data_IF_557939936609
#
_entry.id   IF_557939936609
#
_cell.length_a   1.000
_cell.length_b   1.000
_cell.length_c   1.000
_cell.angle_alpha   90.00
_cell.angle_beta   90.00
_cell.angle_gamma   90.00
#
_symmetry.space_group_name_H-M   'P 1'
#
loop_
_entity.id
_entity.type
_entity.pdbx_description
1 polymer ?
#
# COMPACT_ATOMS: atom_id res chain seq x y z
N UNK A 1 3.62 7.66 15.21
CA UNK A 1 4.13 7.67 13.50
C UNK A 1 4.98 6.61 13.48
N UNK A 2 4.37 5.61 12.54
CA UNK A 2 5.56 4.28 12.81
C UNK A 2 6.41 4.34 11.10
N UNK A 3 7.55 3.46 10.61
CA UNK A 3 7.83 3.41 9.71
C UNK A 3 8.28 2.33 9.48
N UNK A 4 7.96 1.97 8.10
CA UNK A 4 8.14 0.92 7.33
C UNK A 4 8.90 0.58 6.03
N UNK A 5 9.26 0.15 5.64
CA UNK A 5 10.06 -0.58 4.64
C UNK A 5 9.81 -1.43 3.79
N UNK A 6 9.66 -0.99 2.42
CA UNK A 6 9.54 -1.83 1.35
C UNK A 6 10.60 -2.05 0.30
N UNK A 7 11.01 -2.75 -0.21
CA UNK A 7 12.17 -3.15 -1.12
C UNK A 7 11.94 -4.65 -1.75
N UNK A 8 12.72 -5.11 -2.88
CA UNK A 8 13.28 -6.25 -3.95
C UNK A 8 12.54 -7.36 -2.25
N UNK A 9 13.23 -7.66 -1.44
CA UNK A 9 13.38 -8.66 -0.67
C UNK A 9 11.89 -8.96 0.25
N UNK A 10 11.28 -7.74 0.58
CA UNK A 10 10.28 -7.49 1.02
C UNK A 10 9.30 -6.26 0.47
N UNK A 11 8.66 -7.03 -0.97
CA UNK A 11 8.28 -5.89 -1.77
C UNK A 11 6.87 -5.43 -0.94
N UNK A 12 5.84 -6.46 -0.25
CA UNK A 12 4.79 -6.25 0.50
C UNK A 12 4.68 -6.69 1.94
N UNK A 13 3.62 -5.60 2.11
CA UNK A 13 3.26 -5.88 3.70
C UNK A 13 1.90 -5.42 3.49
N UNK A 14 1.00 -6.64 4.46
CA UNK A 14 -0.05 -6.58 4.68
C UNK A 14 -0.26 -6.31 6.53
N UNK A 15 -1.51 -5.69 6.34
CA UNK A 15 -2.46 -5.35 7.48
C UNK A 15 -3.61 -5.96 8.15
N UNK A 16 -3.88 -5.92 9.36
CA UNK A 16 -5.22 -6.44 9.09
C UNK A 16 -6.58 -5.34 9.40
N UNK A 17 -7.50 -5.09 9.66
CA UNK A 17 -8.61 -4.01 8.91
C UNK A 17 -9.39 -4.97 10.24
N UNK A 18 -9.89 -4.17 11.27
CA UNK A 18 -10.32 -4.60 12.60
C UNK A 18 -11.51 -3.71 12.64
N UNK A 19 -12.47 -2.94 11.94
CA UNK A 19 -12.91 -2.18 12.03
C UNK A 19 -13.73 -1.73 10.48
N UNK A 20 -14.71 -1.21 10.18
CA UNK A 20 -15.00 -0.55 9.35
C UNK A 20 -14.70 1.09 9.26
N UNK A 21 -14.36 1.74 10.04
CA UNK A 21 -13.58 2.85 10.38
C UNK A 21 -11.78 2.87 10.59
N UNK A 22 -11.46 1.45 9.93
CA UNK A 22 -9.76 1.41 9.86
C UNK A 22 -9.83 2.16 8.83
N UNK A 23 -8.49 2.58 9.36
CA UNK A 23 -7.58 3.87 8.19
C UNK A 23 -6.32 3.54 8.20
N UNK A 24 -5.28 3.48 7.23
CA UNK A 24 -3.76 3.55 7.00
C UNK A 24 -4.05 5.20 6.45
N UNK A 25 -2.99 6.20 6.93
CA UNK A 25 -2.65 7.25 6.31
C UNK A 25 -1.25 7.04 6.29
N UNK A 26 -1.00 7.92 4.90
CA UNK A 26 0.70 7.17 4.49
C UNK A 26 1.34 8.82 4.25
N UNK A 27 2.16 9.47 5.38
CA UNK A 27 2.23 11.04 5.72
C UNK A 27 3.33 11.15 4.68
N UNK A 28 4.16 10.26 4.27
CA UNK A 28 5.56 10.63 3.27
C UNK A 28 5.91 9.55 3.00
N UNK A 29 6.91 9.21 1.88
CA UNK A 29 7.25 8.33 2.02
C UNK A 29 8.82 8.65 0.79
N UNK A 30 10.33 8.29 1.57
CA UNK A 30 11.44 8.49 1.05
C UNK A 30 11.72 7.12 0.03
N UNK A 31 12.78 7.50 -0.90
CA UNK A 31 13.71 6.57 -1.15
C UNK A 31 14.71 6.40 -0.91
N UNK A 32 14.99 5.65 -0.34
CA UNK A 32 16.65 5.30 -0.02
C UNK A 32 17.56 4.35 -1.26
N UNK A 33 18.46 4.42 -1.46
CA UNK A 33 19.52 3.66 -2.67
C UNK A 33 21.00 3.94 -1.70
N UNK A 34 21.55 3.01 -1.72
CA UNK A 34 23.42 2.97 -2.14
C UNK A 34 23.53 3.58 -3.28
N UNK A 35 23.03 3.58 -4.84
CA UNK A 35 23.49 4.65 -5.70
C UNK A 35 23.52 6.25 -5.70
N UNK A 36 23.92 7.20 -6.06
CA UNK A 36 24.21 8.52 -6.01
C UNK A 36 23.22 8.54 -7.58
N UNK A 37 22.20 8.60 -7.87
CA UNK A 37 21.55 8.79 -9.29
C UNK A 37 21.30 10.32 -9.43
N UNK A 38 22.15 11.13 -9.79
CA UNK A 38 23.01 12.52 -9.72
C UNK A 38 21.89 13.09 -11.14
N UNK A 39 20.45 13.51 -10.34
CA UNK A 39 19.73 13.98 -11.47
C UNK A 39 18.44 13.46 -12.49
N UNK A 40 18.70 11.84 -12.06
CA UNK A 40 18.30 11.05 -12.27
C UNK A 40 16.71 10.22 -11.58
N UNK A 41 16.81 10.67 -10.72
CA UNK A 41 15.05 10.64 -9.68
C UNK A 41 13.87 10.83 -10.32
N UNK A 42 14.13 11.58 -11.41
CA UNK A 42 12.27 11.20 -11.94
C UNK A 42 12.39 10.68 -12.97
N UNK A 43 13.03 9.70 -13.66
CA UNK A 43 13.44 8.45 -14.40
C UNK A 43 12.90 7.22 -13.27
N UNK A 44 13.97 7.25 -12.51
CA UNK A 44 13.87 6.30 -11.40
C UNK A 44 12.92 6.14 -11.55
N UNK A 45 12.01 7.15 -10.65
CA UNK A 45 10.31 7.20 -9.65
C UNK A 45 9.53 6.96 -10.58
N UNK A 46 9.63 7.23 -11.95
CA UNK A 46 8.34 7.22 -12.93
C UNK A 46 8.30 5.09 -12.99
N UNK A 47 9.44 4.74 -12.66
CA UNK A 47 9.80 3.14 -12.87
C UNK A 47 9.31 2.28 -11.68
N UNK A 48 8.77 3.27 -10.44
CA UNK A 48 8.96 2.81 -9.30
C UNK A 48 6.80 2.79 -8.74
N UNK A 49 6.27 2.16 -8.58
CA UNK A 49 4.68 1.97 -8.58
C UNK A 49 4.40 1.50 -6.62
N UNK A 50 3.92 2.56 -6.51
CA UNK A 50 3.43 1.35 -5.13
C UNK A 50 1.85 1.64 -5.09
N UNK A 51 1.63 0.30 -4.45
CA UNK A 51 -0.05 0.34 -4.78
C UNK A 51 -0.53 0.07 -3.44
N UNK A 52 -2.06 -0.29 -3.48
CA UNK A 52 -2.74 -0.59 -1.81
C UNK A 52 -3.60 -1.15 -2.47
N UNK A 53 -4.10 -2.44 -2.05
CA UNK A 53 -4.95 -3.44 -2.10
C UNK A 53 -5.77 -3.67 -1.02
N UNK A 54 -7.27 -3.32 -1.03
CA UNK A 54 -7.93 -3.72 0.01
C UNK A 54 -8.64 -5.48 0.02
N UNK A 55 -8.99 -5.96 0.86
CA UNK A 55 -9.39 -7.57 0.15
C UNK A 55 -10.29 -8.37 1.52
N UNK A 56 -11.26 -8.74 0.76
CA UNK A 56 -12.27 -9.35 1.98
C UNK A 56 -12.42 -10.63 1.18
N UNK A 57 -11.93 -11.58 2.00
CA UNK A 57 -12.49 -13.42 1.65
C UNK A 57 -13.66 -13.64 2.10
N UNK A 58 -14.93 -14.44 1.31
CA UNK A 58 -15.99 -14.76 1.31
C UNK A 58 -15.68 -16.18 1.70
N UNK A 59 -15.82 -16.92 2.91
CA UNK A 59 -16.21 -18.51 3.30
C UNK A 59 -17.00 -18.88 3.46
N UNK A 60 -17.94 -20.31 2.79
CA UNK A 60 -19.37 -21.02 3.47
C UNK A 60 -19.13 -21.01 5.20
N UNK A 61 -20.16 -21.41 5.50
CA UNK A 61 -20.33 -20.83 6.85
C UNK A 61 -19.90 -22.92 7.74
N UNK A 62 -19.72 -23.55 7.47
CA UNK A 62 -20.07 -24.84 7.76
C UNK A 62 -18.64 -25.78 7.08
N UNK A 63 -17.92 -25.60 6.54
CA UNK A 63 -16.74 -26.49 6.05
C UNK A 63 -15.16 -25.43 5.18
N UNK A 64 -15.63 -23.92 5.68
CA UNK A 64 -14.46 -22.91 5.32
C UNK A 64 -14.36 -22.94 3.89
N UNK A 65 -14.98 -23.12 2.92
CA UNK A 65 -14.68 -23.26 1.62
C UNK A 65 -14.64 -21.86 1.04
N UNK A 66 -13.85 -21.44 0.20
CA UNK A 66 -13.77 -19.89 -0.24
C UNK A 66 -14.85 -20.21 -1.26
N UNK A 67 -15.38 -19.21 -1.04
CA UNK A 67 -16.78 -18.91 -2.49
C UNK A 67 -16.28 -17.59 -2.86
N UNK A 68 -16.12 -16.30 -2.48
CA UNK A 68 -15.24 -14.83 -3.24
C UNK A 68 -15.06 -14.38 -2.88
N UNK A 69 -14.29 -13.14 -3.91
CA UNK A 69 -13.19 -12.69 -3.40
C UNK A 69 -13.42 -10.83 -3.59
N UNK A 70 -13.52 -9.92 -2.80
CA UNK A 70 -13.70 -9.05 -3.11
C UNK A 70 -12.31 -8.04 -2.95
N UNK A 71 -12.01 -7.39 -3.99
CA UNK A 71 -10.49 -6.92 -4.08
C UNK A 71 -10.66 -5.35 -4.41
N UNK A 72 -10.35 -4.33 -4.09
CA UNK A 72 -10.15 -3.41 -4.78
C UNK A 72 -8.61 -2.59 -4.74
N UNK A 73 -7.99 -2.67 -5.60
CA UNK A 73 -6.58 -2.23 -5.61
C UNK A 73 -6.56 -0.94 -6.81
N UNK A 74 -5.76 -0.01 -5.74
CA UNK A 74 -4.91 1.36 -6.56
C UNK A 74 -3.84 1.94 -6.39
N UNK A 75 -3.26 2.59 -7.74
CA UNK A 75 -1.96 2.85 -7.59
C UNK A 75 -1.79 4.37 -6.39
N UNK A 76 -0.90 4.40 -5.83
CA UNK A 76 -0.33 5.74 -4.75
C UNK A 76 0.57 5.94 -5.88
N UNK A 77 0.44 7.48 -6.61
CA UNK A 77 1.61 7.93 -7.47
C UNK A 77 2.57 8.84 -6.39
N UNK A 78 3.39 8.49 -7.06
CA UNK A 78 4.99 9.33 -6.61
C UNK A 78 5.17 10.58 -7.40
N UNK A 79 4.88 11.71 -6.75
CA UNK A 79 5.19 13.33 -7.79
C UNK A 79 6.88 13.50 -7.13
N UNK A 80 7.10 13.50 -8.09
CA UNK A 80 8.96 14.09 -7.90
C UNK A 80 8.92 15.37 -8.03
N UNK A 81 9.25 16.16 -7.48
CA UNK A 81 9.71 17.49 -7.32
C UNK A 81 11.23 17.71 -8.14
N UNK A 82 10.89 17.63 -9.94
CA UNK A 82 12.10 18.02 -10.33
C UNK A 82 13.86 18.75 -9.48
N UNK A 83 13.43 19.40 -8.06
CA UNK A 83 14.57 20.20 -7.94
C UNK A 83 15.18 19.67 -6.86
N UNK A 84 14.73 18.32 -6.38
CA UNK A 84 14.84 18.03 -4.83
C UNK A 84 16.39 16.73 -4.95
N UNK A 85 16.85 16.97 -4.29
CA UNK A 85 18.42 16.76 -4.29
C UNK A 85 18.15 15.18 -3.75
N UNK A 86 17.08 14.61 -2.97
CA UNK A 86 16.79 13.45 -2.27
C UNK A 86 15.08 13.12 -2.57
N UNK A 87 14.40 12.33 -3.02
CA UNK A 87 13.01 12.55 -3.23
C UNK A 87 11.62 11.65 -2.20
N UNK A 88 11.82 13.02 -1.17
CA UNK A 88 11.17 12.53 -0.26
C UNK A 88 9.65 13.24 -0.55
N UNK A 89 8.76 12.38 -0.80
CA UNK A 89 7.14 12.26 -1.50
C UNK A 89 6.73 12.90 -0.16
N UNK A 90 6.01 14.29 -0.01
CA UNK A 90 5.25 14.64 0.80
C UNK A 90 3.50 14.14 0.43
N UNK A 91 2.79 12.84 0.40
CA UNK A 91 1.50 12.19 -0.12
C UNK A 91 0.47 12.95 0.19
N UNK A 92 0.52 12.46 1.71
CA UNK A 92 -0.96 12.78 2.96
C UNK A 92 -2.01 12.01 2.34
N UNK A 93 -1.73 10.98 1.86
CA UNK A 93 -2.63 9.78 1.11
C UNK A 93 -3.07 9.16 2.55
N UNK A 94 -4.32 9.15 2.27
CA UNK A 94 -5.36 8.26 3.55
C UNK A 94 -6.00 7.23 3.04
N UNK A 95 -6.36 6.09 3.28
CA UNK A 95 -6.54 4.85 2.75
C UNK A 95 -7.38 4.35 3.57
N UNK A 96 -8.79 4.45 3.34
CA UNK A 96 -10.06 4.20 4.42
C UNK A 96 -10.39 3.01 3.86
N UNK A 97 -11.06 1.92 5.17
CA UNK A 97 -11.63 0.83 4.62
C UNK A 97 -13.16 1.78 4.51
N UNK A 98 -13.99 0.79 3.48
CA UNK A 98 -14.95 0.75 2.87
C UNK A 98 -16.14 -0.10 3.27
N UNK A 99 -16.89 -0.10 3.65
CA UNK A 99 -17.99 -0.82 3.81
C UNK A 99 -19.18 -1.24 2.17
N UNK A 100 -19.08 -2.85 2.22
CA UNK A 100 -20.52 -2.91 1.41
C UNK A 100 -21.62 -4.23 1.54
N UNK A 101 -22.36 -4.36 0.43
CA UNK A 101 -23.21 -5.48 0.87
C UNK A 101 -22.59 -7.19 0.14
N UNK A 102 -22.66 -7.98 0.76
CA UNK A 102 -22.55 -9.47 -0.19
C UNK A 102 -24.00 -9.77 -1.13
N UNK A 103 -24.03 -9.69 -2.12
CA UNK A 103 -25.24 -9.88 -2.77
C UNK A 103 -26.28 -9.25 -2.45
N UNK A 104 -27.58 -9.82 -2.45
CA UNK A 104 -28.85 -9.69 -1.17
C UNK A 104 -29.17 -9.37 -0.03
N UNK A 105 -27.60 -9.27 0.81
CA UNK A 105 -27.90 -9.48 2.26
C UNK A 105 -27.47 -7.69 2.69
N UNK A 106 -28.80 -7.95 3.64
CA UNK A 106 -28.34 -6.13 4.27
C UNK A 106 -27.42 -6.09 5.04
N UNK A 107 -26.53 -6.77 5.57
CA UNK A 107 -25.77 -6.95 6.61
C UNK A 107 -24.42 -6.02 5.42
N UNK A 108 -24.26 -5.35 6.07
CA UNK A 108 -22.56 -4.56 5.79
C UNK A 108 -21.26 -5.04 6.32
N UNK A 109 -20.88 -5.50 5.06
CA UNK A 109 -18.92 -6.36 5.42
C UNK A 109 -17.94 -4.77 5.45
N UNK A 110 -17.45 -5.22 5.87
CA UNK A 110 -15.89 -4.17 5.13
C UNK A 110 -14.41 -5.18 5.15
N UNK A 111 -13.65 -4.74 4.29
CA UNK A 111 -12.79 -5.37 3.73
C UNK A 111 -11.43 -5.51 4.99
N UNK A 112 -11.20 -6.78 5.25
CA UNK A 112 -9.89 -7.05 6.31
C UNK A 112 -8.98 -7.33 6.14
N UNK A 113 -8.55 -6.62 5.15
CA UNK A 113 -6.72 -6.89 4.72
C UNK A 113 -6.54 -5.67 4.01
N UNK A 114 -5.39 -4.74 4.50
CA UNK A 114 -5.06 -3.61 3.68
C UNK A 114 -3.38 -4.07 3.11
N UNK A 115 -3.29 -4.87 2.02
CA UNK A 115 -1.79 -4.48 1.81
C UNK A 115 -0.95 -3.78 0.80
N UNK A 116 -0.15 -2.62 1.45
CA UNK A 116 0.65 -2.48 0.26
C UNK A 116 1.85 -3.43 -0.46
N UNK A 117 1.55 -2.86 -1.90
CA UNK A 117 2.98 -3.51 -2.49
C UNK A 117 3.77 -2.36 -3.42
N UNK A 118 5.03 -2.94 -3.44
CA UNK A 118 5.92 -2.41 -4.36
C UNK A 118 5.87 -3.15 -5.49
N UNK A 119 5.33 -2.45 -6.79
CA UNK A 119 5.38 -2.95 -7.74
C UNK A 119 6.54 -2.65 -8.63
N UNK A 120 7.69 -3.46 -9.42
CA UNK A 120 8.77 -2.84 -10.52
C UNK A 120 7.91 -3.26 -11.67
N UNK A 121 8.26 -2.28 -12.30
CA UNK A 121 7.68 -1.98 -13.81
C UNK A 121 8.98 -2.92 -14.84
N UNK A 122 10.31 -2.43 -14.25
CA UNK A 122 11.13 -2.68 -15.20
C UNK A 122 12.12 -3.17 -14.06
N UNK A 123 13.38 -4.22 -14.68
CA UNK A 123 14.09 -4.07 -13.50
C UNK A 123 14.86 -3.46 -13.30
N UNK A 124 14.98 -2.37 -11.85
CA UNK A 124 15.42 -2.00 -11.25
C UNK A 124 16.87 -2.21 -10.57
N UNK A 125 17.80 -1.71 -10.54
CA UNK A 125 19.24 -2.41 -9.82
C UNK A 125 17.94 -2.48 -8.50
N UNK A 126 19.10 -3.50 -7.45
CA UNK A 126 18.54 -3.99 -6.82
C UNK A 126 18.15 -3.31 -5.25
N UNK A 127 19.34 -2.27 -5.37
CA UNK A 127 19.54 -1.76 -3.72
C UNK A 127 18.62 -0.35 -3.30
N UNK A 128 17.12 -0.55 -3.58
CA UNK A 128 16.72 1.02 -2.99
C UNK A 128 15.50 0.15 -1.89
N UNK A 129 15.25 1.20 -1.42
CA UNK A 129 14.08 1.10 -0.51
C UNK A 129 13.13 2.35 -0.66
N UNK A 130 11.77 2.11 -0.50
CA UNK A 130 11.18 2.97 -0.13
C UNK A 130 10.40 2.72 1.33
N UNK A 131 10.96 3.75 1.65
CA UNK A 131 10.51 4.54 3.29
C UNK A 131 8.91 4.80 3.35
N UNK A 132 8.02 4.35 3.95
CA UNK A 132 7.01 4.75 4.38
C UNK A 132 7.08 5.36 5.94
N UNK A 133 6.57 6.57 6.05
CA UNK A 133 6.05 7.15 7.65
C UNK A 133 4.34 6.87 7.22
N UNK A 134 4.08 6.80 8.49
CA UNK A 134 2.68 6.12 8.02
C UNK A 134 1.74 6.43 9.74
N UNK A 135 0.68 6.16 9.69
CA UNK A 135 0.15 6.47 10.75
C UNK A 135 -1.25 5.15 10.46
N UNK A 136 -1.79 4.46 11.83
CA UNK A 136 -2.70 3.52 11.81
C UNK A 136 -3.68 3.82 12.57
N UNK A 137 -4.69 3.33 12.55
CA UNK A 137 -5.85 3.29 13.53
C UNK A 137 -7.21 2.49 13.33
N UNK A 138 -7.10 1.57 13.88
CA UNK A 138 -7.95 0.33 14.39
C UNK A 138 -7.50 -0.77 13.39
N UNK A 139 -5.83 -0.46 12.90
CA UNK A 139 -5.32 -1.82 12.09
C UNK A 139 -3.89 -2.45 13.08
N UNK A 140 -3.72 -3.57 12.64
CA UNK A 140 -3.06 -4.81 13.35
C UNK A 140 -2.12 -5.03 12.51
N UNK A 141 -0.81 -5.45 12.61
CA UNK A 141 0.31 -5.65 11.78
C UNK A 141 0.03 -7.20 11.82
#
# INVERSE_FOLDING_TARGET
>A
MEQLNLNKSNPEIEFKLNSEVSYLMIHSVSVTSQKNFENKWTNFISQVKLSAELKYVVFDDQQGCFIDERKNQFLIHLLVDPYQVQPVFQLNKLIKNVTFTLGINPERKFYRTLKLELQDVENLDKDYSLVLNIEKFKIDD
#
